data_IF_037532800336
#
_entry.id   IF_037532800336
#
_cell.length_a   1.000
_cell.length_b   1.000
_cell.length_c   1.000
_cell.angle_alpha   90.00
_cell.angle_beta   90.00
_cell.angle_gamma   90.00
#
_symmetry.space_group_name_H-M   'P 1'
#
loop_
_entity.id
_entity.type
_entity.pdbx_description
1 polymer ?
#
# COMPACT_ATOMS: atom_id res chain seq x y z
N UNK A 1 -26.41 12.75 17.13
CA UNK A 1 -25.92 12.64 16.50
C UNK A 1 -24.33 12.48 16.44
N UNK A 2 -23.66 11.29 17.24
CA UNK A 2 -22.27 11.86 17.51
C UNK A 2 -21.18 12.65 16.80
N UNK A 3 -21.30 12.51 15.35
CA UNK A 3 -20.55 13.80 14.62
C UNK A 3 -21.03 15.16 14.51
N UNK A 4 -22.40 15.24 14.22
CA UNK A 4 -22.90 16.48 14.66
C UNK A 4 -22.88 17.24 15.68
N UNK A 5 -23.24 16.31 17.26
CA UNK A 5 -23.43 16.94 18.33
C UNK A 5 -21.89 17.45 18.56
N UNK A 6 -20.34 16.84 18.04
CA UNK A 6 -19.28 17.11 18.20
C UNK A 6 -18.57 18.28 17.40
N UNK A 7 -19.36 18.40 16.50
CA UNK A 7 -19.04 19.86 15.11
C UNK A 7 -19.97 20.97 16.07
N UNK A 8 -20.69 20.80 16.11
CA UNK A 8 -21.41 21.68 17.09
C UNK A 8 -21.42 22.40 18.44
N UNK A 9 -20.34 21.98 19.44
CA UNK A 9 -19.88 21.78 20.45
C UNK A 9 -18.35 22.56 20.15
N UNK A 10 -17.54 22.41 19.02
CA UNK A 10 -16.20 22.66 18.29
C UNK A 10 -16.65 24.16 17.52
N UNK A 11 -18.47 24.57 17.58
CA UNK A 11 -18.46 25.64 17.07
C UNK A 11 -18.35 25.98 15.11
N UNK A 12 -18.57 24.48 14.89
CA UNK A 12 -18.44 24.03 13.26
C UNK A 12 -19.36 24.27 12.63
N UNK A 13 -20.73 24.17 12.82
CA UNK A 13 -21.85 24.02 12.16
C UNK A 13 -22.12 24.94 11.39
N UNK A 14 -21.29 25.79 11.01
CA UNK A 14 -21.94 26.85 10.14
C UNK A 14 -20.60 27.07 9.50
N UNK A 15 -19.76 26.63 9.69
CA UNK A 15 -18.27 26.96 9.26
C UNK A 15 -17.79 26.19 7.85
N UNK A 16 -16.91 26.97 7.02
CA UNK A 16 -16.51 26.18 5.76
C UNK A 16 -15.84 25.22 6.36
N UNK A 17 -15.48 23.63 5.93
CA UNK A 17 -15.66 22.61 5.96
C UNK A 17 -14.52 22.18 4.95
N UNK A 18 -13.55 21.56 5.08
CA UNK A 18 -12.84 20.97 3.96
C UNK A 18 -12.62 19.16 4.19
N UNK A 19 -13.32 18.77 3.71
CA UNK A 19 -13.81 17.61 3.48
C UNK A 19 -12.77 16.34 2.67
N UNK A 20 -11.78 15.51 2.52
CA UNK A 20 -11.61 14.38 1.75
C UNK A 20 -12.58 13.58 0.91
N UNK A 21 -13.86 13.61 1.34
CA UNK A 21 -15.37 13.17 0.54
C UNK A 21 -16.26 13.77 1.92
N UNK A 22 -17.74 14.25 0.87
CA UNK A 22 -18.61 14.30 1.69
C UNK A 22 -19.58 13.24 2.03
N UNK A 23 -18.81 12.51 2.66
CA UNK A 23 -19.24 11.61 3.38
C UNK A 23 -18.50 9.99 3.11
N UNK A 24 -19.08 9.00 4.08
CA UNK A 24 -17.76 7.97 3.96
C UNK A 24 -18.47 7.20 2.57
N UNK A 25 -17.13 6.70 1.60
CA UNK A 25 -17.94 6.16 0.62
C UNK A 25 -18.41 4.33 1.06
N UNK A 26 -19.43 4.04 0.15
CA UNK A 26 -19.97 2.66 0.42
C UNK A 26 -19.35 1.39 0.64
N UNK A 27 -17.74 1.79 0.83
CA UNK A 27 -16.55 0.77 1.25
C UNK A 27 -17.08 0.10 2.62
N UNK A 28 -17.05 -1.43 2.29
CA UNK A 28 -17.65 -2.26 3.01
C UNK A 28 -18.46 -2.35 3.70
N UNK A 29 -19.72 -1.65 3.03
CA UNK A 29 -21.53 -2.10 3.19
C UNK A 29 -21.36 -0.35 4.22
N UNK A 30 -20.56 0.21 4.40
CA UNK A 30 -21.58 1.76 4.94
C UNK A 30 -22.26 2.37 3.84
N UNK A 31 -23.42 2.86 4.64
CA UNK A 31 -24.60 3.66 4.35
C UNK A 31 -24.57 4.91 5.33
N UNK A 32 -23.78 5.62 5.69
CA UNK A 32 -23.88 6.60 6.60
C UNK A 32 -24.39 8.12 5.37
N UNK A 33 -25.22 9.01 6.20
CA UNK A 33 -25.57 10.47 5.27
C UNK A 33 -24.32 10.93 5.39
N UNK A 34 -24.51 12.21 4.17
CA UNK A 34 -23.55 12.44 3.85
C UNK A 34 -23.14 13.65 4.91
N UNK A 35 -22.23 14.46 5.01
CA UNK A 35 -21.60 15.57 6.05
C UNK A 35 -22.87 16.77 5.37
N UNK A 36 -22.99 16.88 4.75
CA UNK A 36 -23.62 18.09 4.01
C UNK A 36 -25.33 18.20 4.69
N UNK A 37 -25.27 16.64 4.97
CA UNK A 37 -26.59 16.31 5.14
C UNK A 37 -26.80 16.08 6.73
N UNK A 38 -25.97 16.27 7.71
CA UNK A 38 -25.73 16.42 8.74
C UNK A 38 -25.65 17.51 9.59
N UNK A 39 -24.89 18.41 8.79
CA UNK A 39 -24.93 20.05 9.38
C UNK A 39 -25.02 20.96 7.65
N UNK A 40 -26.80 20.85 7.29
CA UNK A 40 -26.72 21.51 6.20
C UNK A 40 -26.37 23.64 6.62
N UNK A 41 -25.78 24.22 7.50
CA UNK A 41 -25.58 25.24 7.64
C UNK A 41 -24.17 25.59 7.64
N UNK A 42 -23.64 24.69 7.00
CA UNK A 42 -21.95 24.42 7.27
C UNK A 42 -21.93 24.19 5.41
N UNK A 43 -20.91 25.30 4.99
CA UNK A 43 -20.37 25.19 3.31
C UNK A 43 -18.98 24.07 3.12
N UNK A 44 -19.60 22.69 3.13
CA UNK A 44 -18.57 21.75 2.80
C UNK A 44 -17.95 21.52 1.11
N UNK A 45 -16.56 21.21 1.31
CA UNK A 45 -16.02 21.46 0.15
C UNK A 45 -15.28 20.21 0.34
N UNK A 46 -14.60 20.09 -0.93
CA UNK A 46 -14.60 18.77 -0.72
C UNK A 46 -12.73 19.00 -1.50
N UNK A 47 -11.68 18.73 -1.06
CA UNK A 47 -10.38 19.14 -0.90
C UNK A 47 -9.18 18.48 -0.91
N UNK A 48 -9.69 16.90 -1.56
CA UNK A 48 -8.69 15.92 -1.97
C UNK A 48 -7.66 15.99 -2.52
N UNK A 49 -7.73 16.87 -3.78
CA UNK A 49 -6.91 17.28 -4.64
C UNK A 49 -5.89 18.07 -4.35
N UNK A 50 -5.95 19.01 -3.25
CA UNK A 50 -5.70 20.10 -2.25
C UNK A 50 -4.69 19.20 -1.15
N UNK A 51 -4.93 18.28 -0.70
CA UNK A 51 -4.62 17.04 0.40
C UNK A 51 -3.19 16.68 -0.70
N UNK A 52 -3.71 15.91 -1.51
CA UNK A 52 -2.67 15.42 -2.70
C UNK A 52 -1.33 15.91 -3.12
N UNK A 53 -1.58 17.36 -3.02
CA UNK A 53 -1.22 18.47 -3.72
C UNK A 53 -0.05 18.30 -2.31
N UNK A 54 -0.69 18.90 -1.20
CA UNK A 54 0.49 18.67 -0.28
C UNK A 54 1.03 17.82 0.54
N UNK A 55 1.00 16.73 -0.06
CA UNK A 55 1.69 15.05 0.30
C UNK A 55 2.67 14.85 -0.83
N UNK A 56 2.54 16.04 -1.96
CA UNK A 56 3.52 15.63 -2.98
C UNK A 56 5.26 15.87 -2.64
N UNK A 57 5.48 17.08 -1.98
CA UNK A 57 6.98 16.92 -1.68
C UNK A 57 6.99 16.20 -0.05
N UNK A 58 8.10 15.43 -0.18
CA UNK A 58 8.41 14.75 1.23
C UNK A 58 9.63 15.28 2.03
N UNK A 59 9.38 15.39 3.13
CA UNK A 59 10.69 16.21 4.05
C UNK A 59 11.66 14.83 4.38
N UNK A 60 12.57 15.15 5.19
CA UNK A 60 13.87 13.98 4.89
C UNK A 60 13.55 12.96 5.69
N UNK A 61 13.02 13.02 6.63
CA UNK A 61 12.36 11.88 7.42
C UNK A 61 11.83 10.81 6.62
N UNK A 62 10.66 11.22 5.82
CA UNK A 62 9.91 10.81 5.01
C UNK A 62 10.93 9.87 3.87
N UNK A 63 11.55 10.70 3.31
CA UNK A 63 12.67 10.06 2.42
C UNK A 63 13.43 9.12 3.60
N UNK A 64 14.11 9.09 4.07
CA UNK A 64 14.59 8.27 5.20
C UNK A 64 13.62 6.86 4.87
N UNK A 65 12.58 7.25 5.61
CA UNK A 65 11.53 6.00 5.84
C UNK A 65 11.17 5.36 4.31
N UNK A 66 11.05 5.91 3.07
CA UNK A 66 10.82 5.30 1.80
C UNK A 66 12.59 4.45 1.69
N UNK A 67 13.62 5.52 1.49
CA UNK A 67 14.94 4.56 1.51
C UNK A 67 15.11 3.37 2.30
N UNK A 68 14.70 3.64 3.93
CA UNK A 68 14.06 2.50 4.70
C UNK A 68 13.16 1.12 4.17
N UNK A 69 12.43 1.52 3.61
CA UNK A 69 11.57 0.82 2.45
C UNK A 69 12.20 -0.45 1.52
N UNK A 70 13.33 1.05 0.43
CA UNK A 70 13.81 0.31 -0.50
C UNK A 70 14.55 -1.03 -0.45
N UNK A 71 15.79 -0.40 1.12
CA UNK A 71 16.45 -1.91 1.60
C UNK A 71 15.34 -3.37 1.60
N UNK A 72 14.32 -3.10 2.28
CA UNK A 72 13.77 -4.45 2.59
C UNK A 72 13.11 -4.92 1.45
N UNK A 73 12.13 -3.97 0.31
CA UNK A 73 11.88 -4.37 -0.65
C UNK A 73 13.24 -5.21 -1.68
N UNK A 74 14.69 -4.35 -1.80
CA UNK A 74 15.52 -5.82 -2.55
C UNK A 74 15.79 -6.30 -1.83
N UNK A 75 15.90 -6.60 -0.64
CA UNK A 75 15.95 -7.64 0.37
C UNK A 75 15.11 -9.03 -0.29
N UNK A 76 13.62 -8.46 -0.47
CA UNK A 76 12.64 -9.48 -0.79
C UNK A 76 12.90 -10.24 -2.18
N UNK A 77 13.34 -9.12 -2.97
CA UNK A 77 13.67 -9.21 -4.40
C UNK A 77 14.99 -10.61 -4.28
N UNK A 78 15.93 -9.65 -3.44
CA UNK A 78 17.09 -10.66 -3.53
C UNK A 78 16.74 -12.42 -3.30
N UNK A 79 15.58 -12.74 -2.28
CA UNK A 79 15.43 -14.16 -2.16
C UNK A 79 14.08 -14.03 -3.21
N UNK A 80 13.60 -13.54 -3.36
CA UNK A 80 12.80 -14.01 -4.88
C UNK A 80 13.46 -14.44 -6.35
N UNK A 81 14.92 -14.29 -6.09
CA UNK A 81 15.74 -14.54 -7.44
C UNK A 81 16.29 -15.78 -6.86
N UNK A 82 16.55 -15.70 -5.61
CA UNK A 82 17.60 -17.21 -5.55
C UNK A 82 16.49 -17.85 -5.36
N UNK A 83 15.22 -18.47 -4.92
CA UNK A 83 13.78 -19.25 -4.80
C UNK A 83 13.74 -19.67 -6.25
N UNK A 84 14.26 -18.48 -7.24
CA UNK A 84 13.66 -19.16 -8.84
C UNK A 84 14.32 -20.11 -8.85
N UNK A 85 13.07 -20.86 -9.72
CA UNK A 85 13.54 -22.17 -9.75
C UNK A 85 12.50 -23.22 -10.48
N UNK A 86 13.22 -23.92 -12.09
CA UNK A 86 12.17 -24.27 -12.82
C UNK A 86 11.40 -25.35 -12.41
N UNK A 87 9.76 -25.22 -12.32
CA UNK A 87 9.07 -26.70 -12.21
C UNK A 87 8.71 -25.83 -10.39
N UNK A 88 9.22 -24.72 -9.65
CA UNK A 88 8.80 -24.56 -8.45
C UNK A 88 7.76 -23.32 -9.04
N UNK A 89 6.44 -23.10 -8.21
CA UNK A 89 5.54 -22.44 -8.34
C UNK A 89 5.70 -20.70 -8.23
N UNK A 90 5.13 -19.39 -8.87
CA UNK A 90 5.06 -18.53 -8.67
C UNK A 90 4.56 -18.08 -7.18
N UNK A 91 4.02 -18.73 -6.44
CA UNK A 91 3.40 -18.51 -5.32
C UNK A 91 4.41 -19.03 -4.12
N UNK A 92 4.71 -20.27 -4.35
CA UNK A 92 5.55 -20.66 -3.46
C UNK A 92 6.66 -19.70 -3.10
N UNK A 93 7.46 -19.62 -4.89
CA UNK A 93 8.71 -18.58 -4.29
C UNK A 93 8.46 -17.34 -3.62
N UNK A 94 7.16 -16.81 -4.20
CA UNK A 94 6.78 -15.06 -3.84
C UNK A 94 6.43 -15.22 -1.67
N UNK A 95 5.63 -16.14 -1.74
CA UNK A 95 5.88 -16.85 0.03
C UNK A 95 6.73 -17.01 0.61
N UNK A 96 7.59 -17.81 0.61
CA UNK A 96 8.99 -17.60 0.77
C UNK A 96 9.75 -16.86 0.93
N UNK A 97 10.28 -15.51 0.19
CA UNK A 97 10.91 -14.69 -0.31
C UNK A 97 10.19 -13.72 0.72
N UNK A 98 9.07 -13.31 0.72
CA UNK A 98 8.20 -12.37 1.27
C UNK A 98 8.46 -12.97 2.67
N UNK A 99 8.68 -13.94 3.61
CA UNK A 99 8.19 -14.61 4.51
C UNK A 99 10.25 -14.36 5.32
N UNK A 100 11.15 -14.76 4.42
CA UNK A 100 12.55 -14.62 5.00
C UNK A 100 12.67 -13.08 5.14
N UNK A 101 12.56 -12.40 4.12
CA UNK A 101 12.62 -10.98 4.17
C UNK A 101 11.87 -10.28 5.35
N UNK A 102 10.93 -10.25 5.54
CA UNK A 102 9.61 -10.07 6.63
C UNK A 102 10.71 -10.09 8.10
N UNK A 103 10.61 -11.63 8.06
CA UNK A 103 11.21 -12.29 9.34
C UNK A 103 12.86 -11.33 9.32
N UNK A 104 13.79 -10.95 8.57
CA UNK A 104 15.17 -10.32 8.68
C UNK A 104 14.40 -8.81 8.80
N UNK A 105 13.60 -8.35 8.45
CA UNK A 105 13.01 -7.22 8.86
C UNK A 105 12.44 -6.19 10.27
N UNK A 106 11.36 -7.08 11.02
CA UNK A 106 11.30 -7.67 11.58
C UNK A 106 12.23 -7.80 13.17
N UNK A 107 13.56 -8.70 13.20
CA UNK A 107 14.59 -8.75 13.92
C UNK A 107 15.67 -7.44 13.76
N UNK A 108 15.52 -6.90 12.68
CA UNK A 108 16.64 -5.77 12.83
C UNK A 108 15.99 -4.74 13.15
N UNK A 109 14.49 -4.19 12.42
CA UNK A 109 13.92 -3.17 13.10
C UNK A 109 13.17 -2.92 14.72
N UNK A 110 13.24 -4.56 15.42
CA UNK A 110 12.75 -4.29 16.06
C UNK A 110 11.20 -4.00 16.97
N UNK A 111 10.60 -3.89 18.15
CA UNK A 111 9.50 -3.71 18.40
C UNK A 111 9.22 -2.61 18.38
N UNK A 112 9.62 -1.74 17.89
CA UNK A 112 9.16 -0.01 17.14
C UNK A 112 8.66 0.02 15.64
N UNK A 113 8.66 -1.30 14.78
CA UNK A 113 8.53 -1.23 13.73
C UNK A 113 6.84 -1.05 13.68
N UNK A 114 6.57 -0.38 12.88
CA UNK A 114 4.72 -0.45 12.12
C UNK A 114 5.23 -0.49 10.71
N UNK A 115 3.95 -0.88 10.21
CA UNK A 115 3.48 -1.17 8.78
C UNK A 115 3.27 0.19 8.50
N UNK A 116 1.73 -0.28 7.30
CA UNK A 116 0.86 0.66 7.32
C UNK A 116 -0.45 -0.13 7.06
N UNK A 117 -1.71 0.97 6.64
CA UNK A 117 -2.65 0.31 6.67
C UNK A 117 -3.16 -0.94 5.79
N UNK A 118 -3.84 -2.06 6.19
CA UNK A 118 -3.31 -3.37 5.41
C UNK A 118 -2.27 -3.76 4.64
N UNK A 119 -1.03 -3.68 5.18
CA UNK A 119 -0.16 -3.73 4.94
C UNK A 119 1.14 -3.55 5.72
N UNK A 120 2.12 -4.98 5.35
CA UNK A 120 2.98 -5.14 7.03
C UNK A 120 4.31 -5.54 6.14
N UNK A 121 5.22 -5.85 6.61
CA UNK A 121 6.56 -6.40 6.23
C UNK A 121 7.21 -6.00 5.10
N UNK A 122 8.28 -6.68 3.99
CA UNK A 122 8.72 -7.14 2.86
C UNK A 122 7.36 -8.26 2.44
N UNK A 123 7.59 -8.01 0.66
CA UNK A 123 6.83 -8.28 -0.09
C UNK A 123 8.00 -8.83 -1.31
N UNK A 124 7.85 -9.54 -1.70
CA UNK A 124 8.22 -9.83 -3.18
C UNK A 124 7.65 -11.05 -4.08
N UNK A 125 7.05 -10.90 -5.62
CA UNK A 125 6.58 -11.83 -6.13
C UNK A 125 6.41 -11.13 -7.77
N UNK A 126 5.73 -11.98 -8.39
CA UNK A 126 5.61 -11.86 -9.91
C UNK A 126 4.44 -11.05 -10.41
N UNK A 127 3.51 -10.95 -9.31
CA UNK A 127 2.46 -10.27 -10.03
C UNK A 127 1.23 -11.15 -11.19
N UNK A 128 1.25 -12.26 -11.00
CA UNK A 128 1.10 -13.21 -12.70
C UNK A 128 2.15 -13.19 -13.51
N UNK A 129 3.12 -12.17 -13.79
CA UNK A 129 3.42 -11.54 -14.66
C UNK A 129 4.49 -12.59 -15.43
N UNK A 130 4.64 -13.78 -15.64
CA UNK A 130 5.38 -14.94 -15.99
C UNK A 130 4.81 -15.19 -17.31
N UNK A 131 6.33 -15.63 -18.49
CA UNK A 131 6.08 -16.34 -19.70
C UNK A 131 5.45 -15.20 -20.53
N UNK A 132 4.28 -15.38 -21.26
CA UNK A 132 3.89 -14.63 -22.10
C UNK A 132 2.51 -13.61 -21.29
N UNK A 133 2.19 -13.98 -19.97
CA UNK A 133 1.47 -13.33 -19.33
C UNK A 133 2.24 -12.04 -18.61
N UNK A 134 4.01 -11.69 -18.71
CA UNK A 134 4.68 -10.80 -18.38
C UNK A 134 4.03 -9.76 -19.74
N UNK A 135 3.45 -10.01 -20.80
CA UNK A 135 2.99 -8.54 -21.70
C UNK A 135 1.37 -8.26 -21.22
N UNK A 136 0.95 -8.57 -20.02
CA UNK A 136 0.05 -8.12 -18.96
C UNK A 136 0.34 -7.12 -17.73
N UNK A 137 -0.06 -5.41 -18.07
CA UNK A 137 0.74 -4.90 -16.77
C UNK A 137 0.17 -5.10 -15.24
N UNK A 138 -1.57 -5.47 -15.04
CA UNK A 138 -2.03 -5.84 -14.28
C UNK A 138 -2.87 -7.25 -13.97
N UNK A 139 -1.80 -8.48 -14.29
CA UNK A 139 -2.01 -9.93 -14.58
C UNK A 139 -2.60 -10.32 -13.45
N UNK A 140 -3.19 -11.28 -13.42
CA UNK A 140 -3.52 -12.39 -11.86
C UNK A 140 -2.63 -13.46 -11.36
N UNK A 141 -1.80 -13.10 -10.18
CA UNK A 141 -1.41 -14.69 -10.03
C UNK A 141 -2.42 -16.27 -10.23
N UNK A 142 -1.30 -16.87 -11.14
CA UNK A 142 -2.28 -18.58 -11.40
C UNK A 142 -1.49 -19.56 -11.14
N UNK A 143 -0.87 -19.45 -9.66
CA UNK A 143 0.26 -20.38 -9.35
C UNK A 143 0.36 -20.98 -10.13
N UNK A 144 1.51 -20.57 -11.53
CA UNK A 144 2.03 -21.33 -12.48
C UNK A 144 3.31 -21.52 -12.29
N UNK A 145 3.47 -22.69 -12.80
CA UNK A 145 5.39 -23.05 -12.45
C UNK A 145 6.24 -22.52 -13.78
N UNK A 146 7.44 -22.31 -13.32
CA UNK A 146 8.36 -21.93 -13.92
C UNK A 146 8.11 -22.58 -14.87
N UNK A 147 9.15 -22.15 -15.78
CA UNK A 147 9.91 -23.02 -16.98
C UNK A 147 10.98 -22.40 -18.22
N UNK A 148 11.77 -23.15 -18.70
CA UNK A 148 12.66 -22.45 -19.25
C UNK A 148 12.26 -21.54 -20.39
N UNK A 149 12.76 -21.08 -20.28
CA UNK A 149 12.60 -19.53 -21.57
C UNK A 149 11.73 -19.09 -21.10
N UNK A 150 10.61 -18.74 -19.63
CA UNK A 150 9.87 -17.94 -19.46
C UNK A 150 10.38 -16.09 -19.04
N UNK A 151 9.72 -15.63 -19.13
CA UNK A 151 10.31 -14.12 -18.68
C UNK A 151 9.25 -13.89 -17.46
N UNK A 152 10.22 -13.08 -16.78
CA UNK A 152 10.02 -12.91 -15.31
C UNK A 152 9.90 -11.53 -15.00
N UNK A 153 8.11 -11.13 -15.02
CA UNK A 153 8.54 -9.84 -14.47
C UNK A 153 8.27 -9.70 -12.87
N UNK A 154 8.77 -8.98 -12.25
CA UNK A 154 8.72 -9.28 -10.78
C UNK A 154 9.23 -7.68 -9.96
N UNK A 155 8.07 -7.89 -8.91
CA UNK A 155 7.88 -6.63 -7.90
C UNK A 155 8.61 -6.76 -6.68
N UNK A 156 8.81 -6.08 -6.04
CA UNK A 156 8.78 -6.13 -4.72
C UNK A 156 8.52 -4.73 -4.19
N UNK A 157 8.54 -5.13 -2.53
CA UNK A 157 8.08 -3.61 -1.97
C UNK A 157 8.25 -4.33 -0.45
N UNK A 158 8.78 -2.89 0.17
CA UNK A 158 8.12 -3.08 1.87
C UNK A 158 7.18 -1.88 2.56
N UNK A 159 6.45 -2.35 3.38
CA UNK A 159 5.93 -0.99 4.58
C UNK A 159 6.24 -0.74 5.20
N UNK A 160 6.93 0.63 5.56
CA UNK A 160 7.79 1.21 6.69
C UNK A 160 6.78 2.20 7.16
N UNK A 161 6.48 2.30 8.05
CA UNK A 161 5.25 3.53 9.18
C UNK A 161 4.69 4.29 7.91
N UNK A 162 4.01 3.45 7.55
CA UNK A 162 2.85 3.75 6.08
C UNK A 162 3.67 4.60 4.93
N UNK A 163 4.83 4.47 4.75
CA UNK A 163 5.67 4.76 3.67
C UNK A 163 6.39 3.30 3.14
N UNK A 164 6.64 3.11 1.38
CA UNK A 164 6.64 2.70 0.46
C UNK A 164 7.59 2.89 -0.43
N UNK A 165 8.28 2.02 -1.00
CA UNK A 165 9.21 1.72 -2.31
C UNK A 165 8.72 0.96 -3.01
N UNK A 166 8.67 0.88 -4.36
CA UNK A 166 7.98 -0.64 -5.50
C UNK A 166 9.20 -0.43 -6.42
N UNK A 167 9.80 -1.61 -6.46
CA UNK A 167 10.83 -2.45 -7.20
C UNK A 167 10.43 -3.46 -8.00
N UNK A 168 10.85 -2.94 -9.46
CA UNK A 168 10.35 -4.02 -10.50
C UNK A 168 11.43 -4.11 -11.31
N UNK A 169 11.45 -5.70 -11.53
CA UNK A 169 12.51 -6.20 -12.94
C UNK A 169 12.52 -7.18 -13.62
N UNK A 170 13.12 -7.53 -14.57
CA UNK A 170 13.26 -8.60 -15.85
C UNK A 170 14.24 -9.40 -15.40
#
# INVERSE_FOLDING_TARGET
EFLKDMLERLGLSGATLGVDSNGYGRVYGSRGPRLSDLVPDARVVEVLDDIEYLQMINTDEEIALIRESAKWGNLAHTYLQEFCRVGVSETEISLRASLEATQAMLRTLGPSYRGGVGRTGAHAGFRGQIGKDSALPHAISTNVRLRPGDVLVTGADAAVWGYGSELERT
#
